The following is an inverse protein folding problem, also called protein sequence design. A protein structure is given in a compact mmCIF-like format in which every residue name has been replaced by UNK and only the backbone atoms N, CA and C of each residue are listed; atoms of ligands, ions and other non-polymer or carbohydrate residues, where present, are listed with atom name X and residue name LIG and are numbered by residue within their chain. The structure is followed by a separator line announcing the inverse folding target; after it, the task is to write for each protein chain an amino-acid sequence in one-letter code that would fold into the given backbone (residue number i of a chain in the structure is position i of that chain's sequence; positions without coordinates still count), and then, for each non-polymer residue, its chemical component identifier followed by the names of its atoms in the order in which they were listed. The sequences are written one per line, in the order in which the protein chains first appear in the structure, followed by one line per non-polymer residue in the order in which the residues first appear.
data_IF_003528748315
#
_entry.id   IF_003528748315
#
_cell.length_a   1.000
_cell.length_b   1.000
_cell.length_c   1.000
_cell.angle_alpha   90.00
_cell.angle_beta   90.00
_cell.angle_gamma   90.00
#
_symmetry.space_group_name_H-M   'P 1'
#
loop_
_entity.id
_entity.type
_entity.pdbx_description
1 polymer ?
#
# COMPACT_ATOMS: atom_id res chain seq x y z
N UNK A 1 -27.74 -15.96 -3.55
CA UNK A 1 -26.71 -15.51 -4.54
C UNK A 1 -25.29 -15.17 -4.40
N UNK A 2 -25.04 -14.69 -5.43
CA UNK A 2 -23.45 -14.49 -5.01
C UNK A 2 -23.08 -12.84 -5.47
N UNK A 3 -22.87 -12.32 -4.44
CA UNK A 3 -21.99 -10.84 -3.89
C UNK A 3 -21.12 -10.33 -5.29
N UNK A 4 -21.86 -9.50 -6.04
CA UNK A 4 -21.27 -8.76 -7.64
C UNK A 4 -19.55 -8.45 -7.19
N UNK A 5 -19.57 -7.61 -5.63
CA UNK A 5 -18.71 -7.19 -5.21
C UNK A 5 -17.47 -8.17 -4.77
N UNK A 6 -17.46 -9.03 -4.43
CA UNK A 6 -16.65 -9.68 -3.64
C UNK A 6 -16.71 -11.10 -3.73
N UNK A 7 -17.66 -11.59 -4.49
CA UNK A 7 -18.19 -13.04 -4.94
C UNK A 7 -18.19 -14.17 -3.65
N UNK A 8 -18.56 -13.63 -2.53
CA UNK A 8 -19.39 -14.78 -1.69
C UNK A 8 -20.99 -15.03 -1.67
N UNK A 9 -21.27 -16.10 -1.03
CA UNK A 9 -22.66 -16.03 -1.14
C UNK A 9 -23.42 -15.18 -0.10
N UNK A 10 -24.17 -14.91 -0.92
CA UNK A 10 -25.38 -14.06 0.35
C UNK A 10 -26.75 -14.60 -0.12
N UNK A 11 -27.48 -14.03 0.60
CA UNK A 11 -29.36 -14.13 0.94
C UNK A 11 -29.79 -13.00 -0.31
N UNK A 12 -30.31 -13.70 -1.05
CA UNK A 12 -31.22 -13.23 -2.16
C UNK A 12 -32.54 -11.76 -1.32
N UNK A 13 -32.22 -11.91 0.09
CA UNK A 13 -33.14 -10.66 0.94
C UNK A 13 -32.42 -9.66 1.43
N UNK A 14 -30.80 -10.04 1.37
CA UNK A 14 -30.03 -8.87 2.06
C UNK A 14 -29.84 -8.13 1.28
N UNK A 15 -30.12 -6.10 1.45
CA UNK A 15 -30.17 -5.38 0.77
C UNK A 15 -28.41 -5.22 0.25
N UNK A 16 -27.87 -5.68 1.28
CA UNK A 16 -26.15 -4.98 1.32
C UNK A 16 -25.47 -6.19 1.49
N UNK A 17 -24.33 -6.19 0.65
CA UNK A 17 -23.80 -8.13 1.50
C UNK A 17 -22.46 -7.38 2.67
N UNK A 18 -22.91 -8.49 3.87
CA UNK A 18 -21.92 -8.09 5.04
C UNK A 18 -20.81 -8.41 5.10
N UNK A 19 -20.36 -8.85 4.52
CA UNK A 19 -18.90 -9.00 3.84
C UNK A 19 -17.94 -8.02 3.01
N UNK A 20 -18.76 -7.40 2.73
CA UNK A 20 -18.11 -6.40 1.50
C UNK A 20 -18.55 -4.77 1.82
N UNK A 21 -19.91 -4.89 2.38
CA UNK A 21 -20.69 -3.78 2.02
C UNK A 21 -21.00 -3.51 0.59
N UNK A 22 -20.93 -4.05 -0.50
CA UNK A 22 -21.49 -4.00 -1.84
C UNK A 22 -23.10 -3.90 -2.03
N UNK A 23 -23.92 -3.23 -2.30
CA UNK A 23 -25.26 -3.13 -2.24
C UNK A 23 -26.01 -4.56 -3.14
N UNK A 24 -26.61 -4.92 -2.80
CA UNK A 24 -27.34 -6.17 -3.22
C UNK A 24 -28.66 -5.68 -4.26
N UNK A 25 -28.59 -5.60 -5.69
CA UNK A 25 -29.42 -4.83 -5.91
C UNK A 25 -29.59 -5.61 -7.39
N UNK A 26 -31.16 -6.08 -7.30
CA UNK A 26 -32.05 -6.72 -8.47
C UNK A 26 -33.45 -6.15 -8.50
N UNK A 27 -33.59 -4.59 -8.63
CA UNK A 27 -35.24 -3.97 -8.75
C UNK A 27 -35.12 -3.37 -10.36
N UNK A 28 -35.15 -4.57 -11.37
CA UNK A 28 -35.42 -3.91 -12.73
C UNK A 28 -37.12 -3.43 -12.34
N UNK A 29 -37.60 -2.57 -12.17
CA UNK A 29 -39.00 -1.62 -12.46
C UNK A 29 -38.54 -1.58 -13.68
N UNK A 30 -39.26 -1.81 -14.75
CA UNK A 30 -39.63 -1.68 -15.92
C UNK A 30 -41.26 -1.93 -16.26
N UNK A 31 -42.10 -1.37 -16.75
CA UNK A 31 -43.48 -1.50 -17.17
C UNK A 31 -43.88 -2.63 -18.19
N UNK A 32 -45.75 -2.41 -17.29
CA UNK A 32 -46.47 -2.36 -18.72
C UNK A 32 -48.02 -2.33 -17.93
N UNK A 33 -48.78 -1.47 -18.59
CA UNK A 33 -50.15 -0.62 -18.55
C UNK A 33 -51.25 -1.78 -19.52
N UNK A 34 -52.74 -1.32 -19.62
CA UNK A 34 -53.16 -0.13 -19.17
C UNK A 34 -55.11 -0.70 -18.86
N UNK A 35 -55.51 -0.21 -18.42
CA UNK A 35 -57.28 0.15 -18.74
C UNK A 35 -58.17 1.67 -17.83
N UNK A 36 -58.78 2.78 -18.49
CA UNK A 36 -59.68 3.63 -18.47
C UNK A 36 -60.50 3.87 -17.17
N UNK A 37 -60.29 5.47 -17.06
CA UNK A 37 -60.98 6.31 -17.09
C UNK A 37 -61.62 7.08 -15.75
N UNK A 38 -61.26 8.72 -16.34
CA UNK A 38 -61.33 9.96 -16.23
C UNK A 38 -61.69 10.59 -14.73
N UNK A 39 -61.64 12.06 -14.10
CA UNK A 39 -61.23 13.44 -15.06
C UNK A 39 -60.92 14.17 -13.84
N UNK A 40 -59.79 15.15 -13.89
CA UNK A 40 -58.93 16.28 -13.27
C UNK A 40 -59.42 17.00 -12.19
N UNK A 41 -58.73 17.68 -11.22
CA UNK A 41 -57.96 18.59 -12.07
C UNK A 41 -56.28 19.57 -11.31
N UNK A 42 -55.95 20.04 -12.28
CA UNK A 42 -54.73 21.11 -11.93
C UNK A 42 -54.28 21.00 -11.19
N UNK A 43 -52.69 20.73 -11.22
CA UNK A 43 -51.94 21.58 -10.19
C UNK A 43 -50.43 21.90 -11.24
N UNK A 44 -50.52 23.12 -11.85
CA UNK A 44 -49.07 24.14 -12.41
C UNK A 44 -47.63 23.85 -11.29
N UNK A 45 -46.58 22.87 -11.84
CA UNK A 45 -45.24 23.38 -11.29
C UNK A 45 -44.47 23.40 -12.16
N UNK A 46 -43.48 24.20 -12.78
CA UNK A 46 -42.49 24.40 -13.28
C UNK A 46 -41.77 23.69 -13.74
N UNK A 47 -41.26 23.09 -14.86
CA UNK A 47 -39.75 22.67 -15.26
C UNK A 47 -38.92 23.69 -15.25
N UNK A 48 -37.87 23.81 -14.10
CA UNK A 48 -36.58 24.68 -14.45
C UNK A 48 -35.43 23.19 -14.56
N UNK A 49 -34.84 23.83 -15.51
CA UNK A 49 -33.41 23.03 -15.95
C UNK A 49 -32.19 23.08 -15.81
N UNK A 50 -32.00 22.30 -14.96
CA UNK A 50 -30.97 22.19 -14.24
C UNK A 50 -29.06 22.03 -14.73
N UNK A 51 -28.54 22.86 -15.72
CA UNK A 51 -27.34 23.07 -16.21
C UNK A 51 -26.62 23.14 -15.40
N UNK A 52 -26.02 22.05 -14.48
CA UNK A 52 -24.95 22.03 -13.45
C UNK A 52 -24.32 21.11 -13.13
N UNK A 53 -24.44 19.89 -14.10
CA UNK A 53 -23.67 18.76 -13.75
C UNK A 53 -22.47 18.37 -14.23
N UNK A 54 -21.88 19.40 -15.00
CA UNK A 54 -20.67 18.80 -15.51
C UNK A 54 -19.61 19.68 -15.17
N UNK A 55 -19.83 20.66 -13.99
CA UNK A 55 -18.86 21.03 -12.95
C UNK A 55 -18.86 19.65 -11.83
N UNK A 56 -19.35 18.93 -11.72
CA UNK A 56 -19.33 17.49 -10.64
C UNK A 56 -17.92 16.67 -11.15
N UNK A 57 -18.07 16.24 -12.35
CA UNK A 57 -17.37 15.22 -12.83
C UNK A 57 -15.90 16.19 -12.74
N UNK A 58 -15.38 17.24 -13.06
CA UNK A 58 -14.11 17.61 -13.15
C UNK A 58 -14.20 17.89 -11.45
N UNK A 59 -14.41 17.92 -10.64
CA UNK A 59 -14.32 18.38 -9.14
C UNK A 59 -13.50 17.12 -8.27
N UNK A 60 -15.27 15.95 -8.94
CA UNK A 60 -14.30 14.43 -8.57
C UNK A 60 -13.13 13.52 -9.08
N UNK A 61 -13.01 14.44 -10.62
CA UNK A 61 -11.68 14.01 -11.15
C UNK A 61 -10.37 14.39 -10.29
N UNK A 62 -10.21 15.82 -10.06
CA UNK A 62 -9.42 16.57 -9.74
C UNK A 62 -9.33 16.00 -8.00
N UNK A 63 -10.56 15.24 -7.11
CA UNK A 63 -10.19 14.76 -6.16
C UNK A 63 -9.42 13.43 -6.01
N UNK A 64 -9.93 12.89 -6.97
CA UNK A 64 -8.97 11.13 -7.26
C UNK A 64 -7.59 11.79 -7.89
N UNK A 65 -7.48 12.73 -8.72
CA UNK A 65 -6.43 12.51 -8.77
C UNK A 65 -5.36 13.18 -7.67
N UNK A 66 -5.94 14.49 -6.87
CA UNK A 66 -5.16 14.23 -5.50
C UNK A 66 -4.99 13.30 -4.56
N UNK A 67 -5.95 12.58 -4.54
CA UNK A 67 -6.10 11.68 -3.87
C UNK A 67 -5.25 10.56 -3.97
N UNK A 68 -5.15 10.02 -5.19
CA UNK A 68 -4.18 8.49 -5.69
C UNK A 68 -2.79 9.71 -5.38
N UNK A 69 -2.81 11.21 -6.03
CA UNK A 69 -1.18 11.65 -6.20
C UNK A 69 -0.73 11.73 -4.44
N UNK A 70 -1.57 12.23 -4.10
CA UNK A 70 -1.53 12.27 -2.78
C UNK A 70 -1.06 10.68 -2.16
N UNK A 71 -1.48 10.39 -2.40
CA UNK A 71 -1.37 8.28 -2.02
C UNK A 71 0.15 7.89 -2.37
N UNK A 72 0.63 8.54 -3.64
CA UNK A 72 1.54 7.98 -4.81
C UNK A 72 2.61 8.84 -3.90
N UNK A 73 2.38 10.16 -3.18
CA UNK A 73 3.68 10.59 -2.88
C UNK A 73 4.26 10.50 -1.63
N UNK A 74 2.83 9.87 -0.59
CA UNK A 74 3.58 9.07 0.75
C UNK A 74 4.56 7.97 0.43
N UNK A 75 4.73 7.22 -0.54
CA UNK A 75 5.14 5.78 -0.61
C UNK A 75 6.53 5.75 -0.84
N UNK A 76 6.13 6.97 -1.68
CA UNK A 76 7.81 7.56 -2.86
C UNK A 76 8.87 7.89 -1.25
N UNK A 77 7.83 8.73 -0.18
CA UNK A 77 8.47 9.34 1.04
C UNK A 77 9.35 8.72 2.20
N UNK A 78 8.46 7.62 2.68
CA UNK A 78 9.02 6.52 3.51
C UNK A 78 10.55 6.10 3.22
N UNK A 79 10.29 5.63 1.90
CA UNK A 79 11.66 4.77 1.17
C UNK A 79 12.83 6.22 1.10
N UNK A 80 11.94 7.01 0.67
CA UNK A 80 13.52 8.15 0.29
C UNK A 80 13.93 8.60 2.03
N UNK A 81 13.32 8.33 3.18
CA UNK A 81 13.46 8.46 4.60
C UNK A 81 14.89 7.70 4.76
N UNK A 82 14.38 6.64 4.51
CA UNK A 82 15.43 5.23 4.57
C UNK A 82 16.70 5.36 4.14
N UNK A 83 16.63 5.32 2.23
CA UNK A 83 17.60 5.48 1.59
C UNK A 83 18.55 6.55 2.09
N UNK A 84 17.97 8.25 1.94
CA UNK A 84 18.53 9.19 2.66
C UNK A 84 19.15 9.31 3.86
N UNK A 85 18.56 8.49 4.80
CA UNK A 85 18.83 8.46 6.35
C UNK A 85 20.45 7.53 6.77
N UNK A 86 20.44 7.71 7.41
CA UNK A 86 22.08 7.40 8.59
C UNK A 86 21.32 6.18 9.04
N UNK A 87 22.23 5.09 9.90
CA UNK A 87 21.81 4.98 11.18
C UNK A 87 23.21 5.32 12.01
N UNK A 88 22.33 5.37 13.58
CA UNK A 88 23.37 5.98 14.48
C UNK A 88 24.61 6.14 14.75
N UNK A 89 25.12 4.36 14.08
CA UNK A 89 26.44 4.29 14.21
C UNK A 89 27.35 4.53 13.05
N UNK A 90 26.82 5.10 11.82
CA UNK A 90 27.22 5.16 10.61
C UNK A 90 27.05 6.47 10.03
N UNK A 91 27.13 7.71 10.38
CA UNK A 91 26.66 9.08 9.95
C UNK A 91 27.62 9.83 8.47
N UNK A 92 28.04 9.00 7.83
CA UNK A 92 29.28 8.84 6.75
C UNK A 92 28.40 8.74 5.39
N UNK A 93 27.81 7.28 5.33
CA UNK A 93 27.39 6.77 3.97
C UNK A 93 25.60 6.46 4.22
N UNK A 94 25.02 6.82 3.34
CA UNK A 94 23.43 6.65 3.24
C UNK A 94 23.52 5.06 3.39
N UNK A 95 22.21 4.69 3.83
CA UNK A 95 21.69 3.64 4.11
C UNK A 95 21.31 3.15 2.81
N UNK A 96 20.75 3.94 1.57
CA UNK A 96 20.53 3.52 0.36
C UNK A 96 21.75 3.61 -0.45
N UNK A 97 23.02 4.64 -0.47
CA UNK A 97 24.16 4.00 -0.74
C UNK A 97 24.95 3.25 -0.17
N UNK A 98 25.01 2.32 0.86
CA UNK A 98 25.74 1.26 1.40
C UNK A 98 24.84 0.34 0.92
N UNK A 99 23.44 0.09 0.82
CA UNK A 99 22.95 -1.24 0.59
C UNK A 99 22.55 -1.82 -0.97
N UNK A 100 22.89 -0.38 -1.79
CA UNK A 100 22.96 -0.56 -3.15
C UNK A 100 24.66 -0.91 -3.71
N UNK A 101 25.50 -0.35 -3.26
CA UNK A 101 26.70 -0.92 -2.96
C UNK A 101 26.80 -2.56 -3.02
N UNK A 102 26.43 -3.01 -1.53
CA UNK A 102 26.66 -4.13 -1.23
C UNK A 102 25.69 -5.33 -1.73
N UNK A 103 24.42 -5.33 -2.15
CA UNK A 103 23.62 -5.92 -2.73
C UNK A 103 23.24 -6.04 -4.18
N UNK A 104 23.26 -6.93 -4.81
CA UNK A 104 22.78 -6.83 -6.28
C UNK A 104 21.35 -6.95 -5.90
N UNK A 105 20.38 -6.72 -6.99
CA UNK A 105 18.96 -7.49 -7.60
C UNK A 105 18.15 -7.06 -6.22
N UNK A 106 18.26 -5.20 -6.31
CA UNK A 106 17.71 -4.57 -5.29
C UNK A 106 16.26 -3.73 -5.62
N UNK A 107 15.67 -4.44 -4.64
CA UNK A 107 14.26 -3.82 -4.58
C UNK A 107 13.88 -3.17 -3.07
N UNK A 108 12.92 -2.00 -3.42
CA UNK A 108 12.39 -0.97 -2.04
C UNK A 108 10.82 -0.93 -2.16
N UNK A 109 10.60 -1.30 -1.53
CA UNK A 109 9.20 -1.33 -1.04
C UNK A 109 8.46 -0.25 0.25
N UNK A 110 7.58 0.24 0.02
CA UNK A 110 7.07 0.71 1.28
C UNK A 110 5.43 0.41 1.42
N UNK A 111 5.26 0.11 2.61
CA UNK A 111 3.55 -0.46 3.28
C UNK A 111 3.23 -0.16 4.47
N UNK A 112 2.10 -0.09 4.86
CA UNK A 112 1.38 0.17 5.88
C UNK A 112 0.85 -1.12 6.58
N UNK A 113 1.22 -1.08 8.20
CA UNK A 113 0.44 -2.32 8.74
C UNK A 113 -0.06 -1.82 10.00
N UNK A 114 -1.39 -2.39 10.29
CA UNK A 114 -1.50 -2.07 11.79
C UNK A 114 -0.91 -0.10 12.16
N UNK A 115 -1.43 0.97 10.74
CA UNK A 115 -0.29 1.65 11.24
C UNK A 115 0.34 2.67 11.39
N UNK A 116 1.41 1.13 11.48
CA UNK A 116 2.92 1.24 11.09
C UNK A 116 3.41 1.58 9.88
N UNK A 117 4.26 2.12 9.72
CA UNK A 117 5.00 2.53 8.34
C UNK A 117 6.30 1.74 8.47
N UNK A 118 6.14 0.88 7.36
CA UNK A 118 6.99 0.18 6.88
C UNK A 118 7.99 0.33 5.92
N UNK A 119 9.44 0.23 5.91
CA UNK A 119 10.20 0.32 4.63
C UNK A 119 10.79 -1.42 4.55
N UNK A 120 10.45 -2.07 3.40
CA UNK A 120 10.84 -3.40 3.31
C UNK A 120 11.83 -3.42 2.00
N UNK A 121 12.95 -3.59 2.71
CA UNK A 121 14.34 -3.77 1.64
C UNK A 121 14.23 -5.78 1.23
N UNK A 122 14.87 -5.42 0.05
CA UNK A 122 15.20 -6.81 -0.54
C UNK A 122 16.55 -6.93 -1.48
N UNK A 123 17.41 -7.93 -1.42
CA UNK A 123 18.64 -7.90 -2.44
C UNK A 123 19.28 -9.09 -1.88
N UNK A 124 19.97 -9.22 -3.16
CA UNK A 124 21.04 -10.85 -3.21
C UNK A 124 22.53 -10.17 -2.50
N UNK A 125 22.90 -11.16 -1.78
CA UNK A 125 24.14 -11.28 -0.92
C UNK A 125 25.25 -12.61 -1.43
N UNK A 126 26.36 -12.11 -1.69
CA UNK A 126 27.15 -13.73 -1.22
C UNK A 126 27.20 -14.27 -0.22
N UNK A 127 26.79 -15.69 -0.55
CA UNK A 127 27.32 -17.01 0.71
C UNK A 127 28.47 -16.62 1.46
N UNK A 128 29.11 -16.56 2.78
CA UNK A 128 29.84 -16.87 3.40
C UNK A 128 30.30 -18.03 3.19
N UNK A 129 29.64 -19.21 3.20
CA UNK A 129 30.35 -21.11 3.76
C UNK A 129 30.60 -21.18 2.14
N UNK A 130 29.58 -21.37 1.46
CA UNK A 130 29.30 -22.20 -0.36
C UNK A 130 30.02 -20.87 -1.31
N UNK A 131 30.07 -19.90 -1.07
CA UNK A 131 30.37 -18.74 -2.22
C UNK A 131 29.05 -18.52 -3.20
N UNK A 132 27.96 -19.26 -2.75
CA UNK A 132 26.37 -18.90 -3.57
C UNK A 132 25.66 -17.91 -3.48
N UNK A 133 24.30 -17.79 -3.48
CA UNK A 133 23.75 -16.54 -3.18
C UNK A 133 22.49 -16.46 -2.53
N UNK A 134 22.34 -15.99 -0.97
CA UNK A 134 21.33 -14.95 -0.55
C UNK A 134 20.11 -14.24 -0.55
N UNK A 135 19.20 -14.76 -0.29
CA UNK A 135 17.94 -13.54 -0.67
C UNK A 135 17.99 -12.78 1.01
N UNK A 136 18.88 -11.65 0.78
CA UNK A 136 18.29 -10.29 1.91
C UNK A 136 16.99 -9.53 1.94
N UNK A 137 16.69 -9.93 3.18
CA UNK A 137 15.65 -8.89 3.30
C UNK A 137 15.86 -8.11 4.83
N UNK A 138 15.15 -6.71 4.59
CA UNK A 138 15.33 -6.10 5.73
C UNK A 138 14.02 -5.22 5.90
N UNK A 139 13.40 -5.04 7.42
CA UNK A 139 12.00 -4.26 7.35
C UNK A 139 12.94 -3.38 8.39
N UNK A 140 12.61 -2.05 8.18
CA UNK A 140 12.39 -0.93 8.42
C UNK A 140 11.37 -0.17 8.96
N UNK A 141 11.05 0.10 10.14
CA UNK A 141 10.25 1.45 10.76
C UNK A 141 10.39 2.22 10.57
N UNK A 142 9.09 3.38 10.05
CA UNK A 142 9.51 4.59 9.62
C UNK A 142 8.66 5.50 11.03
N UNK A 143 9.47 6.50 10.66
CA UNK A 143 8.20 7.77 11.52
C UNK A 143 7.89 8.88 10.46
N UNK A 144 7.20 8.95 9.63
CA UNK A 144 7.23 10.21 9.01
C UNK A 144 7.33 11.86 9.27
N UNK A 145 6.52 11.66 10.22
CA UNK A 145 6.31 13.06 11.44
C UNK A 145 7.94 14.11 11.66
N UNK A 146 8.95 13.04 12.25
CA UNK A 146 10.10 12.87 12.43
C UNK A 146 11.29 12.87 11.56
N UNK A 147 10.50 11.78 10.36
CA UNK A 147 12.15 11.39 9.17
C UNK A 147 12.67 10.83 9.67
N UNK A 148 12.34 9.84 10.71
CA UNK A 148 13.40 8.69 11.24
C UNK A 148 12.89 7.81 11.12
N UNK A 149 14.09 6.39 11.14
CA UNK A 149 13.33 5.06 10.83
C UNK A 149 14.68 4.44 12.08
N UNK A 150 13.80 3.05 11.90
CA UNK A 150 14.81 2.24 12.53
C UNK A 150 14.60 0.61 11.89
N UNK A 151 15.55 -0.26 12.06
CA UNK A 151 16.15 -1.25 11.53
C UNK A 151 15.01 -2.55 12.54
N UNK A 152 14.01 -2.98 12.10
CA UNK A 152 13.29 -3.69 12.51
C UNK A 152 13.27 -5.28 12.78
N UNK A 153 13.48 -6.04 11.66
CA UNK A 153 13.84 -7.21 11.55
C UNK A 153 14.73 -7.26 9.88
N UNK A 154 15.98 -8.79 10.24
CA UNK A 154 16.50 -9.17 9.42
C UNK A 154 16.12 -10.24 8.64
N UNK A 155 16.26 -10.47 7.68
CA UNK A 155 15.89 -12.19 7.52
C UNK A 155 16.83 -12.61 5.78
N UNK A 156 17.06 -14.06 5.90
CA UNK A 156 18.13 -14.43 5.29
C UNK A 156 17.96 -15.60 4.97
N UNK A 157 17.61 -15.99 3.40
CA UNK A 157 16.87 -17.12 2.56
C UNK A 157 15.31 -17.17 3.33
N UNK A 158 15.05 -16.56 3.79
CA UNK A 158 13.39 -16.24 4.58
C UNK A 158 12.91 -16.41 5.84
N UNK A 159 14.44 -16.78 6.51
CA UNK A 159 14.86 -17.12 8.26
C UNK A 159 15.06 -15.71 8.81
N UNK A 160 14.02 -15.39 9.50
CA UNK A 160 14.60 -14.10 10.48
C UNK A 160 16.01 -14.66 11.11
N UNK A 161 16.50 -13.47 11.08
CA UNK A 161 17.94 -13.27 12.38
C UNK A 161 17.57 -12.75 13.38
N UNK A 162 17.76 -13.49 14.91
CA UNK A 162 17.66 -12.91 15.83
C UNK A 162 18.70 -12.24 16.43
N UNK A 163 18.54 -10.61 16.77
CA UNK A 163 19.85 -10.08 17.87
C UNK A 163 21.25 -10.30 17.12
N UNK A 164 21.05 -9.88 15.73
CA UNK A 164 22.29 -9.37 14.75
C UNK A 164 21.71 -8.41 14.37
N UNK A 165 20.83 -7.86 14.21
CA UNK A 165 20.13 -6.61 12.94
C UNK A 165 21.56 -5.23 13.21
N UNK A 166 21.87 -5.04 13.76
CA UNK A 166 22.71 -4.07 14.48
C UNK A 166 24.00 -4.46 13.52
N UNK A 167 24.83 -5.24 14.46
CA UNK A 167 25.69 -6.36 13.75
C UNK A 167 25.94 -6.39 11.78
N UNK A 168 25.00 -6.85 11.79
CA UNK A 168 24.44 -7.05 9.80
C UNK A 168 24.44 -5.29 9.42
N UNK A 169 23.72 -4.47 9.82
CA UNK A 169 23.91 -3.38 9.26
C UNK A 169 25.30 -2.49 9.58
N UNK A 170 25.64 -2.29 10.42
CA UNK A 170 27.20 -2.30 10.79
C UNK A 170 28.30 -2.70 9.57
N UNK A 171 27.82 -3.99 9.34
CA UNK A 171 29.00 -5.02 8.29
C UNK A 171 28.34 -4.20 6.81
N UNK A 172 27.30 -3.85 6.41
CA UNK A 172 27.05 -3.25 5.02
C UNK A 172 27.49 -1.95 4.88
N UNK A 173 27.36 -1.30 5.93
CA UNK A 173 27.92 0.13 5.92
C UNK A 173 28.92 0.42 6.07
N UNK A 174 30.20 -0.36 6.52
CA UNK A 174 31.28 -0.54 6.39
C UNK A 174 31.92 -1.05 5.32
N UNK A 175 31.13 -1.13 4.56
CA UNK A 175 31.48 -1.85 2.80
C UNK A 175 32.35 -3.12 3.40
N UNK A 176 31.76 -3.85 4.17
CA UNK A 176 32.28 -5.28 3.41
C UNK A 176 31.79 -5.96 2.48
N UNK A 177 32.35 -6.93 1.79
CA UNK A 177 31.69 -7.93 0.96
C UNK A 177 31.01 -8.68 1.07
N UNK A 178 30.86 -9.59 1.97
CA UNK A 178 29.96 -10.57 2.76
C UNK A 178 29.78 -10.08 4.15
N UNK A 179 28.12 -10.87 4.54
CA UNK A 179 27.33 -10.74 5.86
C UNK A 179 28.39 -11.85 6.40
N UNK A 180 28.70 -11.64 7.59
CA UNK A 180 28.78 -12.79 8.61
C UNK A 180 27.68 -12.58 9.91
N UNK A 181 26.80 -13.96 9.88
CA UNK A 181 26.25 -14.11 11.09
C UNK A 181 25.94 -15.67 11.27
N UNK A 182 26.06 -16.05 12.59
CA UNK A 182 25.87 -17.25 13.16
C UNK A 182 24.93 -17.82 13.54
N UNK A 183 24.20 -18.68 12.12
CA UNK A 183 22.85 -19.86 12.83
C UNK A 183 23.06 -20.31 14.21
N UNK A 184 22.07 -19.66 14.77
CA UNK A 184 21.77 -20.34 16.40
C UNK A 184 20.72 -20.96 16.54
#
# INVERSE_FOLDING_TARGET
MYCQGCGKEISDTVKFCPYCGFAATSESAAAAEPAAAAPQPAATVKKSKSKKIRNVLAVIGAFILLFVGYSVATYDSDVAIVKTGHFTFNQTVTVGDAFENFFADTEWESSQQNGEHLVIFKGKSRNTEDGGTNNFRAVFTVNPDTKTFQAKSVFIDGRKVDGIDYSIMKQICDGQKVIHYREI
#
